data_IF_715461296126
#
_entry.id   IF_715461296126
#
_cell.length_a   1.000
_cell.length_b   1.000
_cell.length_c   1.000
_cell.angle_alpha   90.00
_cell.angle_beta   90.00
_cell.angle_gamma   90.00
#
_symmetry.space_group_name_H-M   'P 1'
#
loop_
_entity.id
_entity.type
_entity.pdbx_description
1 polymer ?
#
# COMPACT_ATOMS: atom_id res chain seq x y z
N UNK A 1 -4.26 17.23 -22.31
CA UNK A 1 -4.63 18.21 -21.56
C UNK A 1 -5.04 18.03 -19.90
N UNK A 2 -4.27 18.70 -19.18
CA UNK A 2 -4.47 19.14 -17.90
C UNK A 2 -5.72 19.69 -17.32
N UNK A 3 -6.46 19.45 -16.74
CA UNK A 3 -7.69 19.96 -16.26
C UNK A 3 -7.69 20.01 -15.01
N UNK A 4 -7.03 21.56 -14.99
CA UNK A 4 -7.16 21.29 -12.97
C UNK A 4 -8.97 21.91 -13.19
N UNK A 5 -9.25 21.90 -11.60
CA UNK A 5 -10.10 21.60 -11.80
C UNK A 5 -12.00 20.83 -11.19
N UNK A 6 -11.03 19.71 -11.36
CA UNK A 6 -11.95 18.52 -11.39
C UNK A 6 -11.88 18.02 -9.74
N UNK A 7 -13.20 17.75 -9.58
CA UNK A 7 -13.96 17.29 -8.12
C UNK A 7 -12.65 15.77 -8.32
N UNK A 8 -12.10 15.70 -6.78
CA UNK A 8 -11.46 14.64 -6.53
C UNK A 8 -12.32 14.05 -5.76
N UNK A 9 -12.54 12.25 -5.88
CA UNK A 9 -13.06 11.40 -5.20
C UNK A 9 -12.10 10.30 -4.23
N UNK A 10 -12.59 10.13 -3.18
CA UNK A 10 -11.40 8.66 -2.21
C UNK A 10 -12.99 7.54 -2.56
N UNK A 11 -12.01 6.02 -2.64
CA UNK A 11 -12.19 4.83 -2.69
C UNK A 11 -11.47 4.51 -1.68
N UNK A 12 -12.06 4.46 -0.42
CA UNK A 12 -11.33 3.75 0.91
C UNK A 12 -11.21 2.57 0.94
N UNK A 13 -10.56 1.78 0.89
CA UNK A 13 -10.40 0.34 0.90
C UNK A 13 -9.47 -0.36 2.12
N UNK A 14 -8.79 0.61 3.12
CA UNK A 14 -7.60 0.41 3.90
C UNK A 14 -8.59 -0.33 4.86
N UNK A 15 -8.18 -1.65 6.02
CA UNK A 15 -8.37 -2.02 7.07
C UNK A 15 -7.13 -2.85 7.78
N UNK A 16 -7.20 -2.02 9.22
CA UNK A 16 -6.07 -1.49 9.78
C UNK A 16 -5.62 -3.15 10.84
N UNK A 17 -4.71 -3.35 10.64
CA UNK A 17 -3.64 -4.34 10.88
C UNK A 17 -4.18 -5.67 10.29
N UNK A 18 -3.84 -5.43 8.86
CA UNK A 18 -3.73 -6.26 8.20
C UNK A 18 -2.46 -6.61 7.44
N UNK A 19 -2.54 -7.91 7.01
CA UNK A 19 -1.09 -8.02 6.01
C UNK A 19 -1.51 -8.48 4.98
N UNK A 20 -0.02 -8.84 3.89
CA UNK A 20 0.00 -8.89 2.76
C UNK A 20 -0.97 -10.70 2.07
N UNK A 21 -1.03 -11.43 3.06
CA UNK A 21 -1.71 -12.88 3.28
C UNK A 21 -2.95 -12.25 3.18
N UNK A 22 -3.61 -11.46 4.15
CA UNK A 22 -5.14 -11.36 4.14
C UNK A 22 -5.64 -10.50 2.90
N UNK A 23 -4.48 -9.60 2.43
CA UNK A 23 -4.90 -9.02 0.99
C UNK A 23 -4.48 -9.82 -0.21
N UNK A 24 -3.85 -11.15 -0.28
CA UNK A 24 -4.37 -12.06 -1.46
C UNK A 24 -5.08 -11.92 -2.57
N UNK A 25 -5.03 -12.41 -3.98
CA UNK A 25 -5.52 -11.84 -4.70
C UNK A 25 -6.91 -12.93 -4.49
N UNK A 26 -8.02 -12.94 -5.00
CA UNK A 26 -9.39 -13.54 -4.45
C UNK A 26 -9.79 -13.52 -3.05
N UNK A 27 -8.88 -13.15 -2.20
CA UNK A 27 -9.51 -13.06 -0.72
C UNK A 27 -10.73 -11.69 -0.69
N UNK A 28 -10.90 -11.95 0.52
CA UNK A 28 -12.14 -10.89 0.97
C UNK A 28 -11.64 -9.66 1.01
N UNK A 29 -10.46 -9.07 1.43
CA UNK A 29 -10.42 -7.82 1.11
C UNK A 29 -9.82 -7.32 -0.09
N UNK A 30 -8.92 -7.97 -0.76
CA UNK A 30 -8.85 -7.76 -2.33
C UNK A 30 -10.05 -7.38 -3.43
N UNK A 31 -11.47 -8.24 -2.72
CA UNK A 31 -12.57 -8.51 -3.57
C UNK A 31 -13.02 -7.71 -3.06
N UNK A 32 -12.92 -7.03 -2.11
CA UNK A 32 -13.49 -5.83 -1.49
C UNK A 32 -13.38 -3.99 -1.99
N UNK A 33 -11.94 -4.30 -1.87
CA UNK A 33 -11.36 -3.31 -2.99
C UNK A 33 -11.67 -2.93 -4.13
N UNK A 34 -11.48 -4.33 -4.78
CA UNK A 34 -11.97 -4.38 -6.42
C UNK A 34 -13.10 -4.44 -6.56
N UNK A 35 -13.97 -4.80 -5.76
CA UNK A 35 -15.65 -4.59 -5.82
C UNK A 35 -16.12 -2.86 -5.98
N UNK A 36 -14.99 -2.11 -4.60
CA UNK A 36 -15.37 -0.26 -4.82
C UNK A 36 -15.14 -0.07 -6.26
N UNK A 37 -13.61 -0.11 -6.56
CA UNK A 37 -13.09 0.06 -7.20
C UNK A 37 -13.81 0.50 -8.37
N UNK A 38 -14.72 -0.91 -8.97
CA UNK A 38 -15.28 -1.00 -9.93
C UNK A 38 -16.51 -0.24 -10.22
N UNK A 39 -17.26 -0.61 -8.40
CA UNK A 39 -18.55 0.75 -8.44
C UNK A 39 -17.93 1.94 -8.92
N UNK A 40 -16.84 2.46 -8.23
CA UNK A 40 -16.64 4.24 -8.62
C UNK A 40 -16.43 4.49 -9.97
N UNK A 41 -15.69 3.10 -10.89
CA UNK A 41 -15.19 3.68 -12.07
C UNK A 41 -16.74 4.00 -13.09
N UNK A 42 -18.19 3.55 -12.81
CA UNK A 42 -19.05 3.66 -13.29
C UNK A 42 -19.10 5.00 -13.74
N UNK A 43 -18.51 6.27 -12.72
CA UNK A 43 -19.32 7.65 -13.10
C UNK A 43 -18.04 8.38 -13.14
N UNK A 44 -16.87 7.56 -12.62
CA UNK A 44 -15.46 8.44 -12.74
C UNK A 44 -14.39 7.55 -13.18
N UNK A 45 -13.32 8.44 -13.75
CA UNK A 45 -11.96 7.69 -14.01
C UNK A 45 -10.57 7.55 -12.47
N UNK A 46 -10.41 6.05 -12.04
CA UNK A 46 -9.08 6.17 -11.50
C UNK A 46 -8.17 6.64 -12.19
N UNK A 47 -7.49 7.67 -11.32
CA UNK A 47 -6.75 8.36 -11.51
C UNK A 47 -5.46 8.10 -10.45
N UNK A 48 -5.17 7.19 -9.59
CA UNK A 48 -3.98 6.48 -9.18
C UNK A 48 -4.42 5.98 -7.60
N UNK A 49 -3.51 5.14 -7.49
CA UNK A 49 -3.61 4.39 -5.98
C UNK A 49 -2.61 4.62 -5.47
N UNK A 50 -3.15 5.21 -3.56
CA UNK A 50 -2.36 5.56 -2.56
C UNK A 50 -2.24 4.19 -1.92
N UNK A 51 -1.17 3.86 -2.13
CA UNK A 51 -0.92 2.88 -0.94
C UNK A 51 0.01 2.76 0.28
N UNK A 52 -0.33 2.36 1.59
CA UNK A 52 -0.11 2.35 2.82
C UNK A 52 -0.46 1.99 3.72
N UNK A 53 0.98 0.44 3.91
CA UNK A 53 0.92 -0.93 4.48
C UNK A 53 2.34 -1.55 4.90
N UNK A 54 2.47 -2.45 5.56
CA UNK A 54 3.45 -3.23 5.85
C UNK A 54 3.84 -3.39 7.46
N UNK A 55 3.03 -2.64 8.03
CA UNK A 55 3.55 -2.83 10.00
C UNK A 55 3.32 -4.40 10.17
N UNK A 56 2.25 -4.93 9.64
CA UNK A 56 1.66 -6.56 9.63
C UNK A 56 2.41 -7.46 9.14
N UNK A 57 3.32 -7.13 8.00
CA UNK A 57 4.44 -7.61 7.68
C UNK A 57 5.38 -7.89 8.08
N UNK A 58 6.01 -6.99 9.60
CA UNK A 58 7.06 -6.84 9.93
C UNK A 58 7.48 -7.48 11.39
N UNK A 59 6.97 -8.11 11.34
CA UNK A 59 6.56 -9.36 12.77
C UNK A 59 7.94 -10.55 12.51
N UNK A 60 8.04 -10.81 11.07
CA UNK A 60 8.93 -11.73 10.68
C UNK A 60 9.89 -11.62 9.58
N UNK A 61 11.14 -11.44 9.70
CA UNK A 61 11.93 -11.36 8.66
C UNK A 61 11.71 -12.70 7.34
N UNK A 62 11.10 -13.36 7.58
CA UNK A 62 10.45 -14.38 6.45
C UNK A 62 9.30 -13.55 5.70
N UNK A 63 8.15 -12.43 6.39
CA UNK A 63 7.10 -11.93 5.87
C UNK A 63 7.94 -10.95 5.63
N UNK A 64 8.57 -10.57 6.01
CA UNK A 64 9.36 -8.86 5.30
C UNK A 64 9.90 -8.98 4.21
N UNK A 65 10.75 -10.45 4.01
CA UNK A 65 11.21 -10.94 2.82
C UNK A 65 10.29 -10.79 1.83
N UNK A 66 9.22 -11.63 2.25
CA UNK A 66 8.46 -12.07 1.40
C UNK A 66 7.29 -11.27 0.68
N UNK A 67 7.51 -9.86 1.18
CA UNK A 67 6.17 -8.64 1.07
C UNK A 67 6.69 -8.28 -0.73
N UNK A 68 7.44 -7.85 -0.78
CA UNK A 68 7.77 -7.86 -2.57
C UNK A 68 7.25 -8.69 -3.58
N UNK A 69 7.30 -10.25 -3.42
CA UNK A 69 6.69 -10.75 -3.92
C UNK A 69 4.95 -11.05 -3.95
N UNK A 70 4.81 -10.62 -2.64
CA UNK A 70 2.97 -10.54 -2.69
C UNK A 70 2.64 -9.49 -2.92
N UNK A 71 2.95 -8.34 -2.64
CA UNK A 71 2.52 -7.12 -3.26
C UNK A 71 2.69 -7.36 -4.39
N UNK A 72 3.47 -7.93 -5.44
CA UNK A 72 3.52 -7.28 -6.71
C UNK A 72 2.30 -7.88 -6.94
N UNK A 73 1.98 -9.66 -6.85
CA UNK A 73 1.20 -9.99 -7.34
C UNK A 73 -0.07 -9.31 -6.83
N UNK A 74 -1.00 -8.95 -5.57
CA UNK A 74 -1.82 -7.85 -5.77
C UNK A 74 -2.09 -7.00 -6.45
N UNK A 75 -0.54 -6.08 -6.60
CA UNK A 75 -1.04 -5.36 -7.49
C UNK A 75 -0.99 -5.05 -8.85
N UNK A 76 -0.83 -6.27 -9.39
CA UNK A 76 -0.36 -6.41 -10.97
C UNK A 76 -2.11 -7.14 -11.15
N UNK A 77 -2.73 -8.06 -10.40
CA UNK A 77 -3.58 -8.20 -9.98
C UNK A 77 -5.37 -6.85 -10.11
N UNK A 78 -4.34 -6.19 -9.29
CA UNK A 78 -5.52 -4.74 -9.39
C UNK A 78 -5.60 -4.33 -10.76
N UNK A 79 -4.61 -4.02 -11.07
CA UNK A 79 -3.97 -3.22 -12.16
C UNK A 79 -4.82 -3.36 -13.54
N UNK A 80 -4.58 -4.91 -13.68
CA UNK A 80 -4.94 -5.86 -14.97
C UNK A 80 -6.30 -5.86 -14.54
N UNK A 81 -7.26 -6.22 -13.96
CA UNK A 81 -8.73 -6.57 -13.35
C UNK A 81 -9.41 -5.16 -13.41
N UNK A 82 -8.82 -4.33 -12.94
CA UNK A 82 -9.37 -2.98 -13.26
C UNK A 82 -8.93 -2.13 -14.72
N UNK A 83 -8.20 -2.57 -15.67
CA UNK A 83 -7.42 -1.97 -16.13
C UNK A 83 -7.36 -0.14 -16.32
N UNK A 84 -5.78 -0.03 -15.58
CA UNK A 84 -5.41 1.13 -15.37
C UNK A 84 -4.22 1.28 -14.89
N UNK A 85 -3.21 0.29 -16.60
CA UNK A 85 -1.95 0.08 -17.15
C UNK A 85 -1.16 1.09 -15.65
N UNK A 86 -1.76 2.68 -16.65
CA UNK A 86 -0.79 3.52 -16.93
C UNK A 86 -0.85 5.15 -15.66
N UNK A 87 -1.66 4.32 -14.46
CA UNK A 87 -2.34 5.35 -13.24
C UNK A 87 -0.78 5.07 -12.61
N UNK A 88 -0.82 6.50 -11.48
CA UNK A 88 0.41 6.52 -10.75
C UNK A 88 0.12 5.96 -9.49
N UNK A 89 0.77 4.59 -8.97
CA UNK A 89 1.20 4.25 -7.80
C UNK A 89 1.46 4.84 -6.76
N UNK A 90 1.35 5.24 -5.66
CA UNK A 90 2.18 6.06 -4.79
C UNK A 90 2.51 5.25 -3.10
N UNK A 91 3.25 5.19 -2.99
CA UNK A 91 3.70 4.24 -1.72
C UNK A 91 4.34 5.12 -0.42
N UNK A 92 4.14 4.84 0.30
CA UNK A 92 4.01 5.41 1.69
C UNK A 92 5.03 4.35 2.59
N UNK A 93 6.14 5.24 3.12
CA UNK A 93 7.23 4.20 3.89
C UNK A 93 6.48 3.91 5.33
N UNK A 94 6.66 3.28 6.13
CA UNK A 94 6.56 2.88 7.14
C UNK A 94 7.39 3.84 8.15
N UNK A 95 6.96 4.52 9.21
CA UNK A 95 7.42 5.20 10.17
C UNK A 95 8.24 4.44 11.16
N UNK A 96 10.06 5.60 11.49
CA UNK A 96 10.97 4.60 11.98
C UNK A 96 10.63 4.40 13.52
N UNK A 97 9.80 5.26 14.19
CA UNK A 97 9.25 4.35 15.51
C UNK A 97 8.75 3.34 15.62
N UNK A 98 7.67 2.41 14.21
CA UNK A 98 7.40 1.36 14.05
C UNK A 98 8.43 0.00 14.44
N UNK A 99 9.70 0.26 14.49
CA UNK A 99 10.56 -0.56 15.15
C UNK A 99 10.20 -0.66 17.05
N UNK A 100 9.85 0.16 17.61
CA UNK A 100 9.57 0.21 18.71
C UNK A 100 7.56 -0.39 19.03
N UNK A 101 7.34 -0.52 18.51
CA UNK A 101 5.58 -1.08 19.09
C UNK A 101 5.86 -2.38 19.30
N UNK A 102 5.10 -2.28 20.45
CA UNK A 102 4.88 -3.81 21.20
C UNK A 102 5.94 -4.99 21.68
N UNK A 103 7.04 -4.23 21.79
CA UNK A 103 8.56 -4.95 22.14
C UNK A 103 8.67 -5.28 20.49
N UNK A 104 8.84 -4.48 19.97
CA UNK A 104 10.04 -4.75 18.72
C UNK A 104 9.04 -5.47 17.93
N UNK A 105 7.59 -5.87 17.74
CA UNK A 105 6.20 -6.76 17.14
C UNK A 105 6.43 -6.15 15.41
N UNK A 106 6.98 -4.73 15.26
CA UNK A 106 7.56 -4.45 14.02
C UNK A 106 9.26 -3.90 13.78
N UNK A 107 9.89 -5.15 14.29
CA UNK A 107 11.11 -4.95 14.06
C UNK A 107 11.93 -4.84 12.73
N UNK A 108 11.43 -5.51 11.89
CA UNK A 108 11.95 -5.77 9.97
C UNK A 108 10.78 -4.66 9.61
N UNK A 109 10.59 -3.78 9.95
CA UNK A 109 10.06 -2.28 9.07
C UNK A 109 10.86 -2.27 7.57
N UNK A 110 12.14 -1.89 8.65
CA UNK A 110 13.29 -1.47 7.88
C UNK A 110 13.60 -2.41 6.11
N UNK A 111 13.37 -3.96 6.34
CA UNK A 111 13.07 -4.36 5.32
C UNK A 111 11.73 -4.46 4.08
N UNK A 112 11.07 -4.20 4.77
CA UNK A 112 9.32 -3.68 4.16
C UNK A 112 9.78 -2.18 3.38
N UNK A 113 10.45 -1.15 4.10
CA UNK A 113 10.76 -0.24 3.61
C UNK A 113 11.81 -0.31 2.36
N UNK A 114 12.51 -0.95 2.40
CA UNK A 114 13.97 -1.98 1.34
C UNK A 114 12.97 -2.35 0.23
N UNK A 115 11.83 -3.03 0.42
CA UNK A 115 10.98 -3.48 -0.68
C UNK A 115 10.17 -2.87 -1.04
N UNK A 116 9.65 -1.93 -0.26
CA UNK A 116 9.00 -0.93 -1.00
C UNK A 116 9.83 0.43 -2.14
N UNK A 117 11.09 0.74 -1.51
CA UNK A 117 11.97 0.98 -2.57
C UNK A 117 12.05 0.33 -3.99
N UNK A 118 12.55 -0.65 -3.73
CA UNK A 118 12.46 -1.43 -4.75
C UNK A 118 11.69 -1.71 -5.93
N UNK A 119 10.38 -1.60 -5.19
CA UNK A 119 9.22 -1.39 -5.84
C UNK A 119 8.96 -0.16 -6.64
N UNK A 120 9.02 0.88 -5.46
CA UNK A 120 9.41 2.27 -6.50
C UNK A 120 10.67 2.40 -7.94
N UNK A 121 11.16 1.91 -7.42
CA UNK A 121 12.81 1.49 -8.70
C UNK A 121 12.12 0.81 -9.69
N UNK A 122 12.13 -0.32 -9.27
CA UNK A 122 11.34 -1.17 -10.81
C UNK A 122 10.17 -0.89 -11.21
N UNK A 123 9.59 -0.27 -11.06
CA UNK A 123 7.86 -0.86 -11.61
C UNK A 123 7.59 1.20 -12.30
N UNK A 124 6.92 0.83 -13.16
CA UNK A 124 6.59 2.17 -13.89
C UNK A 124 5.51 2.87 -13.11
N UNK A 125 5.46 4.63 -13.52
CA UNK A 125 4.55 4.73 -13.03
C UNK A 125 3.91 4.80 -11.52
N UNK A 126 5.91 4.14 -10.45
CA UNK A 126 5.55 4.12 -8.94
C UNK A 126 6.20 5.14 -8.78
N UNK A 127 5.98 5.81 -7.21
CA UNK A 127 6.77 6.55 -6.71
C UNK A 127 6.52 6.28 -5.15
N UNK A 128 7.50 6.82 -4.40
CA UNK A 128 7.63 6.27 -2.80
C UNK A 128 7.41 7.72 -1.92
N UNK A 129 7.29 7.68 -1.04
CA UNK A 129 6.91 9.23 -0.13
C UNK A 129 8.12 8.78 1.12
N UNK A 130 8.56 9.90 1.62
CA UNK A 130 9.17 9.14 2.82
C UNK A 130 8.47 9.52 4.25
N UNK A 131 8.23 8.65 5.58
CA UNK A 131 8.03 9.17 6.33
C UNK A 131 8.63 9.63 7.61
N UNK A 132 10.07 9.86 6.51
CA UNK A 132 11.10 10.63 7.65
C UNK A 132 10.52 11.93 8.66
N UNK A 133 10.62 11.93 9.90
CA UNK A 133 10.81 13.00 11.01
C UNK A 133 9.05 13.25 11.18
N UNK A 134 8.17 12.09 10.88
CA UNK A 134 6.91 11.60 11.23
C UNK A 134 7.27 11.27 12.53
N UNK A 135 5.90 11.45 13.49
CA UNK A 135 6.03 11.08 15.07
C UNK A 135 4.56 10.34 15.10
N UNK A 136 4.95 9.01 15.82
CA UNK A 136 3.63 8.25 16.19
C UNK A 136 3.17 9.15 17.08
N UNK A 137 1.69 8.59 17.29
CA UNK A 137 1.23 8.16 18.79
C UNK A 137 1.49 7.70 19.66
N UNK A 138 0.75 8.04 20.94
CA UNK A 138 1.22 7.05 22.12
C UNK A 138 1.78 5.33 22.41
N UNK A 139 0.87 5.15 21.04
CA UNK A 139 0.73 3.30 20.32
C UNK A 139 1.98 3.08 19.87
N UNK A 140 2.70 3.68 19.28
CA UNK A 140 3.87 3.34 18.69
C UNK A 140 4.01 2.70 17.15
N UNK A 141 2.97 2.81 16.74
CA UNK A 141 2.71 2.30 15.25
C UNK A 141 1.71 3.25 14.51
N UNK A 142 0.57 4.02 14.60
CA UNK A 142 -0.06 4.99 14.34
C UNK A 142 0.81 6.00 14.21
N UNK A 143 0.39 7.38 12.99
CA UNK A 143 0.71 9.22 12.87
C UNK A 143 -0.75 9.32 12.46
#
# INVERSE_FOLDING_TARGET
>A
MNTYGGRVGLIPCADGGTCLDQWAVGGALYNQALRRARQAKQDSRIVGILWHQGESDSHSQADADAYEGKFTRIMDSLVRELGIEDVPLVLGEIGEFAGQYQNGRCRFFPLVNQALHRLAQSRPHCAIVSAAGLTSRDDLIHF
#
